data_IF_213933944838
#
_entry.id   IF_213933944838
#
_cell.length_a   1.000
_cell.length_b   1.000
_cell.length_c   1.000
_cell.angle_alpha   90.00
_cell.angle_beta   90.00
_cell.angle_gamma   90.00
#
_symmetry.space_group_name_H-M   'P 1'
#
loop_
_entity.id
_entity.type
_entity.pdbx_description
1 polymer ?
#
# COMPACT_ATOMS: atom_id res chain seq x y z
N UNK A 1 46.34 4.55 2.12
CA UNK A 1 45.23 5.34 1.29
C UNK A 1 45.07 6.90 0.64
N UNK A 2 45.21 6.46 -0.77
CA UNK A 2 44.85 8.22 -1.16
C UNK A 2 43.55 8.64 -1.23
N UNK A 3 43.70 9.72 -1.57
CA UNK A 3 42.87 10.51 -1.54
C UNK A 3 41.61 9.80 -2.00
N UNK A 4 41.87 8.98 -3.28
CA UNK A 4 40.35 8.42 -4.01
C UNK A 4 40.02 7.28 -3.21
N UNK A 5 41.01 6.72 -1.91
CA UNK A 5 40.47 5.43 -1.74
C UNK A 5 39.82 5.61 -0.32
N UNK A 6 39.89 7.32 0.08
CA UNK A 6 39.48 7.87 1.37
C UNK A 6 38.17 8.12 0.71
N UNK A 7 38.07 8.69 -0.33
CA UNK A 7 36.20 9.05 -0.96
C UNK A 7 35.74 8.04 -1.10
N UNK A 8 36.08 6.81 -1.90
CA UNK A 8 35.43 5.36 -2.14
C UNK A 8 35.13 4.50 -0.85
N UNK A 9 36.05 4.49 0.34
CA UNK A 9 36.09 4.15 1.66
C UNK A 9 34.49 5.32 2.37
N UNK A 10 34.60 6.50 2.35
CA UNK A 10 33.50 7.61 2.77
C UNK A 10 32.39 7.36 1.95
N UNK A 11 32.44 7.16 0.90
CA UNK A 11 30.96 6.71 -0.01
C UNK A 11 30.17 5.20 0.51
N UNK A 12 31.22 4.35 0.50
CA UNK A 12 30.68 3.23 1.38
C UNK A 12 30.15 3.13 2.71
N UNK A 13 30.92 4.03 3.32
CA UNK A 13 30.41 4.23 5.01
C UNK A 13 28.89 4.90 4.68
N UNK A 14 28.61 5.71 3.60
CA UNK A 14 27.63 6.56 4.34
C UNK A 14 26.38 5.82 3.52
N UNK A 15 26.67 5.44 2.19
CA UNK A 15 25.92 4.35 2.30
C UNK A 15 25.57 3.36 2.86
N UNK A 16 26.45 2.48 3.50
CA UNK A 16 25.68 1.73 4.74
C UNK A 16 24.65 2.37 5.17
N UNK A 17 25.20 3.23 6.61
CA UNK A 17 24.35 4.06 7.30
C UNK A 17 23.29 4.36 6.49
N UNK A 18 22.89 4.60 5.71
CA UNK A 18 21.82 5.02 4.51
C UNK A 18 20.93 4.05 4.60
N UNK A 19 21.29 2.90 4.53
CA UNK A 19 20.60 1.85 4.27
C UNK A 19 20.07 0.79 5.02
N UNK A 20 20.78 1.27 6.52
CA UNK A 20 20.62 0.94 7.60
C UNK A 20 19.54 2.10 8.19
N UNK A 21 19.39 3.43 8.18
CA UNK A 21 18.27 4.16 8.89
C UNK A 21 17.42 3.52 7.83
N UNK A 22 17.42 3.18 6.25
CA UNK A 22 16.05 2.78 5.73
C UNK A 22 15.40 2.12 6.16
N UNK A 23 16.46 0.89 6.34
CA UNK A 23 16.02 -0.63 6.78
C UNK A 23 14.91 -0.62 8.28
N UNK A 24 15.46 0.66 8.86
CA UNK A 24 15.31 1.28 10.66
C UNK A 24 13.98 1.77 9.98
N UNK A 25 13.21 2.47 9.17
CA UNK A 25 12.23 3.83 8.52
C UNK A 25 11.07 2.43 8.10
N UNK A 26 11.46 1.65 7.43
CA UNK A 26 10.80 0.62 6.84
C UNK A 26 10.14 -0.26 7.85
N UNK A 27 11.18 -0.57 9.27
CA UNK A 27 10.18 -1.11 10.00
C UNK A 27 9.20 -0.27 10.94
N UNK A 28 9.42 0.78 11.01
CA UNK A 28 8.83 1.41 12.11
C UNK A 28 7.33 2.10 10.78
N UNK A 29 7.81 1.80 9.55
CA UNK A 29 6.11 1.52 8.81
C UNK A 29 5.08 1.25 9.53
N UNK A 30 5.56 -0.42 9.48
CA UNK A 30 4.32 -1.76 10.65
C UNK A 30 3.85 -1.04 11.26
N UNK A 31 3.92 0.20 12.30
CA UNK A 31 2.94 0.82 13.16
C UNK A 31 2.67 2.21 12.81
N UNK A 32 3.41 3.08 12.29
CA UNK A 32 3.23 4.18 11.71
C UNK A 32 2.94 4.28 10.10
N UNK A 33 1.71 4.28 9.71
CA UNK A 33 1.75 4.03 7.92
C UNK A 33 1.68 5.31 7.64
N UNK A 34 1.91 6.36 8.21
CA UNK A 34 1.55 8.19 8.04
C UNK A 34 3.07 8.20 7.41
N UNK A 35 4.02 7.46 7.58
CA UNK A 35 5.40 7.77 6.81
C UNK A 35 5.82 6.61 5.81
N UNK A 36 4.63 5.74 5.71
CA UNK A 36 4.55 4.65 4.42
C UNK A 36 5.18 5.50 3.27
N UNK A 37 4.61 6.36 2.54
CA UNK A 37 5.02 6.78 1.44
C UNK A 37 6.49 7.17 1.19
N UNK A 38 6.65 8.39 2.23
CA UNK A 38 8.25 8.76 1.93
C UNK A 38 8.79 7.77 2.42
N UNK A 39 8.74 6.80 3.23
CA UNK A 39 10.13 5.97 3.32
C UNK A 39 9.97 5.16 2.33
N UNK A 40 8.97 4.70 1.64
CA UNK A 40 9.08 3.37 0.18
C UNK A 40 9.67 4.23 -0.70
N UNK A 41 9.84 5.79 -0.98
CA UNK A 41 9.78 6.67 -2.07
C UNK A 41 11.37 6.72 -1.72
N UNK A 42 12.12 6.38 -0.71
CA UNK A 42 13.57 6.85 -0.28
C UNK A 42 14.14 5.90 -0.47
N UNK A 43 13.49 4.70 0.17
CA UNK A 43 13.96 3.15 -0.12
C UNK A 43 13.82 2.16 -1.76
N UNK A 44 13.39 3.28 -2.42
CA UNK A 44 13.77 2.94 -4.21
C UNK A 44 15.13 3.01 -4.69
N UNK A 45 15.83 4.17 -3.85
CA UNK A 45 16.88 4.81 -4.35
C UNK A 45 18.04 4.38 -3.39
N UNK A 46 18.13 3.02 -2.62
CA UNK A 46 19.02 2.84 -1.52
C UNK A 46 20.43 2.21 -2.24
N UNK A 47 20.54 2.04 -3.23
CA UNK A 47 21.50 1.90 -4.39
C UNK A 47 22.38 3.00 -4.83
N UNK A 48 21.82 4.19 -4.70
CA UNK A 48 22.20 5.22 -5.29
C UNK A 48 22.00 5.94 -4.41
N UNK A 49 23.16 6.48 -3.49
CA UNK A 49 23.45 7.52 -2.59
C UNK A 49 23.66 8.58 -2.71
N UNK A 50 22.18 9.79 -3.21
CA UNK A 50 22.03 10.97 -3.20
C UNK A 50 21.99 11.96 -2.19
N UNK A 51 22.39 13.31 -1.86
CA UNK A 51 22.52 14.35 -0.50
C UNK A 51 20.57 14.28 -0.61
N UNK A 52 19.90 14.29 -1.98
CA UNK A 52 18.54 14.41 -2.05
C UNK A 52 18.07 14.00 -0.92
N UNK A 53 18.60 12.45 -0.95
CA UNK A 53 17.73 11.33 -0.23
C UNK A 53 17.92 11.34 1.29
N UNK A 54 19.30 11.56 1.57
CA UNK A 54 19.49 11.59 3.08
C UNK A 54 18.90 13.05 3.24
N UNK A 55 18.60 13.68 3.21
CA UNK A 55 17.99 15.01 3.46
C UNK A 55 16.50 14.80 3.80
N UNK A 56 15.60 14.10 2.45
CA UNK A 56 14.47 13.21 3.38
C UNK A 56 14.44 12.67 4.27
N UNK A 57 15.29 11.44 4.19
CA UNK A 57 15.43 10.63 4.75
C UNK A 57 15.59 11.10 6.66
N UNK A 58 16.12 12.49 6.69
CA UNK A 58 16.16 13.10 7.95
C UNK A 58 15.17 14.19 8.16
N UNK A 59 14.38 14.63 7.36
CA UNK A 59 12.82 15.07 7.33
C UNK A 59 11.53 14.08 8.13
N UNK A 60 12.12 13.11 7.51
CA UNK A 60 11.18 11.89 8.35
C UNK A 60 11.27 11.96 9.65
N UNK A 61 12.72 11.57 10.08
CA UNK A 61 13.25 11.54 11.66
C UNK A 61 12.71 12.85 12.14
N UNK A 62 12.71 13.78 11.99
CA UNK A 62 12.42 15.20 12.72
C UNK A 62 10.34 15.26 12.56
N UNK A 63 10.02 14.62 11.76
CA UNK A 63 8.75 14.73 11.72
C UNK A 63 8.39 13.38 12.89
N UNK A 64 8.75 12.17 12.93
CA UNK A 64 8.45 11.12 13.93
C UNK A 64 9.11 11.98 15.30
N UNK A 65 10.01 12.50 15.55
CA UNK A 65 9.95 13.23 16.56
C UNK A 65 9.54 14.80 17.34
N UNK A 66 8.72 15.01 16.03
CA UNK A 66 7.66 16.25 16.16
C UNK A 66 6.21 15.42 16.75
N UNK A 67 5.93 13.89 16.34
CA UNK A 67 4.61 13.52 16.40
C UNK A 67 4.46 12.59 17.38
N UNK A 68 6.01 12.31 18.45
CA UNK A 68 5.98 10.95 19.53
C UNK A 68 4.95 11.35 19.83
N UNK A 69 4.01 11.81 20.27
CA UNK A 69 2.64 11.82 21.16
C UNK A 69 1.53 11.41 20.30
N UNK A 70 1.56 11.10 18.86
CA UNK A 70 0.57 10.48 17.90
C UNK A 70 0.53 9.18 18.11
N UNK A 71 -0.86 8.42 17.96
CA UNK A 71 -0.77 6.93 17.81
C UNK A 71 -2.14 7.00 17.12
N UNK A 72 -2.68 5.71 16.83
CA UNK A 72 -4.08 4.98 15.86
C UNK A 72 -4.51 4.85 17.94
N UNK A 73 -5.60 5.60 17.40
CA UNK A 73 -6.85 5.34 18.18
C UNK A 73 -7.92 4.83 17.79
N UNK A 74 -7.58 3.29 18.29
CA UNK A 74 -8.60 2.15 18.04
C UNK A 74 -10.28 2.12 18.91
N UNK A 75 -11.15 1.68 18.63
CA UNK A 75 -12.53 1.54 19.66
C UNK A 75 -13.00 2.77 19.75
N UNK A 76 -13.02 3.67 19.23
CA UNK A 76 -14.20 4.94 19.24
C UNK A 76 -15.36 5.39 19.24
N UNK A 77 -16.17 3.68 18.69
CA UNK A 77 -17.61 3.61 18.88
C UNK A 77 -18.22 2.70 20.24
N UNK A 78 -18.76 3.30 20.56
CA UNK A 78 -19.41 2.74 21.89
C UNK A 78 -20.66 1.88 21.33
N UNK A 79 -21.27 2.20 20.31
CA UNK A 79 -22.66 1.66 19.85
C UNK A 79 -22.30 1.36 18.38
N UNK A 80 -22.01 0.92 16.99
CA UNK A 80 -22.01 0.27 15.72
C UNK A 80 -21.02 -0.95 15.47
N UNK A 81 -21.17 -1.31 14.52
CA UNK A 81 -20.86 -2.43 13.74
C UNK A 81 -19.57 -2.42 13.84
N UNK A 82 -19.11 -3.77 13.89
CA UNK A 82 -17.45 -3.86 13.49
C UNK A 82 -17.46 -4.15 12.22
N UNK A 83 -17.83 -3.47 11.58
CA UNK A 83 -17.77 -3.71 9.60
C UNK A 83 -16.51 -3.14 9.34
N UNK A 84 -15.77 -4.27 8.67
CA UNK A 84 -14.71 -4.11 7.78
C UNK A 84 -14.68 -2.80 6.98
N UNK A 85 -14.22 -1.87 6.63
CA UNK A 85 -13.95 -0.90 5.64
C UNK A 85 -12.77 -0.73 4.77
N UNK A 86 -12.41 -0.67 3.78
CA UNK A 86 -11.87 -1.01 2.74
C UNK A 86 -11.60 0.51 1.75
N UNK A 87 -10.21 1.06 1.77
CA UNK A 87 -9.83 2.07 0.81
C UNK A 87 -9.10 1.75 0.11
N UNK A 88 -8.77 2.02 -1.33
CA UNK A 88 -7.97 1.47 -2.28
C UNK A 88 -8.04 3.00 -3.38
N UNK A 89 -6.47 3.05 -3.83
CA UNK A 89 -6.53 4.07 -4.65
C UNK A 89 -5.01 3.79 -5.10
N UNK A 90 -4.86 4.66 -6.90
CA UNK A 90 -3.88 4.21 -7.23
C UNK A 90 -2.84 5.53 -8.02
N UNK A 91 -1.35 5.69 -8.38
CA UNK A 91 -1.04 6.79 -8.97
C UNK A 91 -0.40 6.20 -10.37
N UNK A 92 -1.31 6.54 -11.67
CA UNK A 92 -0.73 6.12 -12.58
C UNK A 92 0.32 6.56 -13.26
N UNK A 93 1.69 5.79 -13.21
CA UNK A 93 3.05 6.07 -13.93
C UNK A 93 3.63 7.42 -13.54
N UNK A 94 3.29 6.84 -12.06
CA UNK A 94 3.84 8.46 -11.30
C UNK A 94 5.42 8.42 -11.16
N UNK A 95 5.99 7.23 -11.38
CA UNK A 95 7.58 7.17 -11.54
C UNK A 95 7.95 7.27 -12.81
N UNK A 96 8.83 8.55 -13.06
CA UNK A 96 9.17 9.14 -14.46
C UNK A 96 10.10 8.17 -14.88
N UNK A 97 11.29 7.76 -14.64
CA UNK A 97 12.08 6.59 -14.58
C UNK A 97 11.19 5.42 -15.12
N UNK A 98 10.81 4.82 -14.51
CA UNK A 98 10.33 3.04 -15.43
C UNK A 98 8.97 3.51 -15.55
N UNK A 99 7.97 4.27 -15.24
CA UNK A 99 6.48 4.51 -15.54
C UNK A 99 5.86 3.36 -14.63
N UNK A 100 5.79 2.74 -13.69
CA UNK A 100 5.52 2.32 -12.91
C UNK A 100 4.68 2.76 -11.78
N UNK A 101 3.17 2.16 -11.81
CA UNK A 101 2.34 3.05 -10.67
C UNK A 101 2.62 2.12 -9.29
N UNK A 102 2.30 3.47 -8.38
CA UNK A 102 1.94 3.39 -6.87
C UNK A 102 0.63 3.00 -6.49
N UNK A 103 0.33 1.64 -6.07
CA UNK A 103 -1.04 1.58 -5.17
C UNK A 103 -0.98 1.40 -4.14
N UNK A 104 -2.02 1.90 -3.31
CA UNK A 104 -2.01 1.57 -1.99
C UNK A 104 -3.53 1.04 -1.40
N UNK A 105 -3.82 0.17 -0.14
CA UNK A 105 -4.87 -0.04 0.53
C UNK A 105 -5.11 0.09 1.56
N UNK A 106 -5.93 0.99 2.37
CA UNK A 106 -6.20 0.95 3.89
C UNK A 106 -7.80 0.30 4.18
N UNK A 107 -7.45 -0.53 5.73
CA UNK A 107 -8.70 -1.04 6.28
C UNK A 107 -8.85 -0.41 7.50
N UNK A 108 -9.89 -0.43 7.38
CA UNK A 108 -10.34 0.07 8.99
C UNK A 108 -11.67 -0.90 10.07
N UNK A 109 -11.54 -0.82 10.84
CA UNK A 109 -12.69 -1.34 12.27
C UNK A 109 -12.91 -0.33 12.94
N UNK A 110 -14.42 -0.13 13.65
CA UNK A 110 -14.47 0.64 14.57
C UNK A 110 -13.93 1.81 14.52
N UNK A 111 -13.73 2.53 13.08
CA UNK A 111 -12.80 4.02 12.77
C UNK A 111 -11.27 3.36 13.37
N UNK A 112 -10.74 2.47 13.38
CA UNK A 112 -9.19 2.57 13.81
C UNK A 112 -9.02 1.67 12.66
N UNK A 113 -7.78 2.04 11.84
CA UNK A 113 -6.51 1.58 10.90
C UNK A 113 -6.14 0.43 11.67
N UNK A 114 -6.42 -0.76 10.23
CA UNK A 114 -5.94 -2.57 11.37
C UNK A 114 -4.86 -2.44 10.07
N UNK A 115 -5.15 -2.67 9.09
CA UNK A 115 -4.04 -2.83 7.90
C UNK A 115 -4.25 -1.64 7.05
N UNK A 116 -3.08 -1.53 6.56
CA UNK A 116 -2.61 -0.76 5.02
C UNK A 116 -1.22 -1.31 4.68
N UNK A 117 -1.28 -0.91 3.60
CA UNK A 117 -0.05 -1.57 2.29
C UNK A 117 0.05 0.06 1.40
N UNK A 118 1.47 0.24 1.11
CA UNK A 118 1.57 0.99 0.06
C UNK A 118 2.50 0.61 -1.15
N UNK A 119 2.73 0.01 -1.99
CA UNK A 119 3.74 -0.58 -3.09
C UNK A 119 3.85 -0.02 -4.64
N UNK A 120 4.76 -0.03 -4.88
CA UNK A 120 4.87 0.13 -6.45
C UNK A 120 4.38 -1.32 -7.23
N UNK A 121 4.05 -1.11 -8.07
CA UNK A 121 3.35 -2.17 -9.16
C UNK A 121 4.49 -2.65 -9.93
N UNK A 122 4.73 -4.50 -9.89
CA UNK A 122 5.68 -5.17 -10.79
C UNK A 122 5.52 -5.06 -11.62
N UNK A 123 4.08 -4.81 -12.39
CA UNK A 123 3.88 -4.41 -14.04
C UNK A 123 3.82 -3.29 -14.36
N UNK A 124 4.04 -2.37 -15.55
CA UNK A 124 3.26 -1.62 -15.79
C UNK A 124 1.79 -1.84 -16.66
N UNK A 125 1.18 -0.87 -16.26
CA UNK A 125 -0.22 -1.24 -16.32
C UNK A 125 -0.41 0.15 -17.47
N UNK A 126 -1.39 -0.67 -18.87
CA UNK A 126 -1.87 0.03 -20.06
C UNK A 126 -2.54 0.82 -19.90
N UNK A 127 -3.46 1.23 -18.72
CA UNK A 127 -4.49 2.43 -18.82
C UNK A 127 -4.40 2.52 -17.05
N UNK A 128 -5.40 3.85 -16.55
CA UNK A 128 -5.61 3.91 -15.55
C UNK A 128 -6.77 2.73 -14.54
N UNK A 129 -7.58 2.71 -15.66
CA UNK A 129 -8.31 1.51 -15.00
C UNK A 129 -7.81 0.05 -15.19
N UNK A 130 -6.85 -0.46 -15.47
CA UNK A 130 -6.27 -1.40 -15.21
C UNK A 130 -5.38 -1.17 -14.18
N UNK A 131 -4.86 -0.13 -14.35
CA UNK A 131 -4.02 -0.08 -12.42
C UNK A 131 -4.92 -0.04 -11.11
N UNK A 132 -5.91 0.64 -11.53
CA UNK A 132 -6.87 0.48 -9.96
C UNK A 132 -7.47 -0.90 -9.84
N UNK A 133 -7.59 -1.54 -11.07
CA UNK A 133 -7.82 -2.98 -10.56
C UNK A 133 -6.67 -3.97 -10.58
N UNK A 134 -6.05 -3.84 -10.63
CA UNK A 134 -4.58 -4.53 -10.10
C UNK A 134 -4.95 -4.19 -8.40
N UNK A 135 -4.33 -2.63 -8.08
CA UNK A 135 -4.70 -2.25 -6.89
C UNK A 135 -5.98 -3.40 -5.65
N UNK A 136 -7.22 -3.03 -6.59
CA UNK A 136 -8.32 -3.63 -5.94
C UNK A 136 -8.49 -4.69 -5.82
N UNK A 137 -7.96 -5.71 -6.68
CA UNK A 137 -7.75 -7.24 -6.82
C UNK A 137 -6.71 -7.42 -5.37
N UNK A 138 -5.23 -6.50 -5.10
CA UNK A 138 -4.68 -6.44 -3.68
C UNK A 138 -4.88 -6.01 -3.08
N UNK A 139 -6.06 -5.14 -2.89
CA UNK A 139 -6.66 -5.26 -1.68
C UNK A 139 -8.45 -5.88 -0.98
N UNK A 140 -8.60 -6.93 -2.21
CA UNK A 140 -9.52 -7.96 -2.23
C UNK A 140 -9.12 -9.16 -1.26
N UNK A 141 -7.30 -9.36 -2.16
CA UNK A 141 -6.99 -10.73 -1.15
C UNK A 141 -6.91 -10.33 0.73
N UNK A 142 -6.13 -8.76 0.46
CA UNK A 142 -6.45 -8.50 2.21
C UNK A 142 -7.56 -8.18 3.23
N UNK A 143 -8.73 -8.36 2.31
CA UNK A 143 -9.87 -8.43 2.84
C UNK A 143 -10.25 -9.65 3.13
N UNK A 144 -10.16 -10.89 2.36
CA UNK A 144 -10.39 -11.81 2.17
C UNK A 144 -9.39 -12.69 3.44
N UNK A 145 -8.29 -12.28 3.64
CA UNK A 145 -7.61 -12.31 4.53
C UNK A 145 -7.78 -11.97 6.00
N UNK A 146 -8.31 -11.05 5.96
CA UNK A 146 -8.94 -9.98 7.22
C UNK A 146 -10.39 -10.85 7.61
N UNK A 147 -11.17 -11.40 6.51
CA UNK A 147 -12.36 -11.69 6.83
C UNK A 147 -11.87 -13.43 7.60
N UNK A 148 -11.09 -13.99 7.19
CA UNK A 148 -10.74 -14.98 7.93
C UNK A 148 -10.18 -15.04 9.38
N UNK A 149 -9.13 -14.21 9.26
CA UNK A 149 -8.82 -13.26 11.06
C UNK A 149 -9.84 -13.17 11.62
N UNK A 150 -10.74 -12.46 11.28
CA UNK A 150 -11.74 -11.84 12.08
C UNK A 150 -12.65 -13.21 12.38
N UNK A 151 -13.33 -14.17 11.65
CA UNK A 151 -13.86 -15.33 12.04
C UNK A 151 -12.85 -16.12 12.98
N UNK A 152 -11.71 -15.90 12.81
CA UNK A 152 -11.22 -17.13 13.84
C UNK A 152 -11.23 -16.48 15.12
N UNK A 153 -11.18 -15.29 15.12
CA UNK A 153 -11.34 -14.45 16.78
C UNK A 153 -12.99 -14.27 17.35
N UNK A 154 -13.66 -15.24 16.73
CA UNK A 154 -15.25 -14.78 16.72
C UNK A 154 -15.78 -13.33 16.32
N UNK A 155 -15.16 -12.85 15.73
CA UNK A 155 -15.60 -11.41 14.70
C UNK A 155 -15.94 -11.68 13.45
N UNK A 156 -17.48 -12.56 13.06
CA UNK A 156 -17.30 -12.81 11.68
C UNK A 156 -18.21 -11.21 11.26
N UNK A 157 -17.49 -10.93 10.02
CA UNK A 157 -18.27 -10.23 8.72
C UNK A 157 -19.29 -11.10 8.27
N UNK A 158 -20.70 -10.09 8.54
CA UNK A 158 -21.98 -10.95 8.69
C UNK A 158 -22.08 -10.03 7.08
N UNK A 159 -21.85 -8.99 6.89
CA UNK A 159 -22.21 -7.94 5.61
C UNK A 159 -20.89 -7.91 4.74
N UNK A 160 -21.06 -8.09 3.24
CA UNK A 160 -19.71 -7.36 2.73
C UNK A 160 -19.33 -6.17 2.86
N UNK A 161 -18.13 -6.29 3.14
CA UNK A 161 -16.62 -5.88 3.00
C UNK A 161 -16.72 -4.31 1.88
N UNK A 162 -17.22 -3.51 2.19
CA UNK A 162 -17.55 -2.43 1.33
C UNK A 162 -15.54 -1.46 1.30
N UNK A 163 -15.31 -1.54 -0.25
CA UNK A 163 -13.70 -1.37 -0.72
C UNK A 163 -14.66 0.03 -1.27
N UNK A 164 -14.11 0.95 -0.92
CA UNK A 164 -14.17 2.82 -1.42
C UNK A 164 -13.17 2.24 -2.58
N UNK A 165 -13.46 3.06 -4.00
CA UNK A 165 -12.57 3.72 -4.67
C UNK A 165 -13.36 4.68 -5.50
N UNK A 166 -12.07 5.57 -5.84
CA UNK A 166 -12.95 6.49 -6.90
C UNK A 166 -12.52 6.40 -8.27
N UNK A 167 -12.67 5.15 -8.85
CA UNK A 167 -12.15 4.89 -10.13
C UNK A 167 -13.46 3.77 -10.37
N UNK A 168 -14.67 5.24 -11.22
CA UNK A 168 -15.50 4.49 -11.70
C UNK A 168 -15.58 3.14 -12.44
N UNK A 169 -14.39 3.16 -13.34
CA UNK A 169 -14.32 2.86 -14.57
C UNK A 169 -14.04 1.12 -13.57
N UNK A 170 -13.29 1.20 -12.70
CA UNK A 170 -12.91 -0.03 -11.98
C UNK A 170 -14.07 -0.69 -11.47
N UNK A 171 -14.97 0.39 -11.10
CA UNK A 171 -16.26 -0.37 -10.25
C UNK A 171 -16.80 -0.84 -11.41
N UNK A 172 -17.24 -0.56 -12.34
CA UNK A 172 -17.96 -0.77 -13.84
C UNK A 172 -17.72 -2.31 -13.99
N UNK A 173 -15.75 -2.14 -14.25
CA UNK A 173 -15.56 -3.34 -15.12
C UNK A 173 -15.38 -4.17 -13.84
N UNK A 174 -15.38 -4.56 -12.60
CA UNK A 174 -15.95 -5.47 -11.33
C UNK A 174 -17.34 -5.80 -11.17
N UNK A 175 -18.12 -5.37 -12.10
CA UNK A 175 -19.49 -5.84 -12.10
C UNK A 175 -19.97 -6.54 -13.51
N UNK A 176 -18.78 -6.48 -14.29
CA UNK A 176 -19.46 -6.69 -15.82
C UNK A 176 -18.65 -7.43 -15.78
N UNK A 177 -19.36 -8.66 -16.63
CA UNK A 177 -18.64 -10.00 -17.01
C UNK A 177 -18.46 -10.08 -18.46
N UNK A 178 -18.80 -8.58 -19.49
CA UNK A 178 -18.53 -8.73 -20.74
C UNK A 178 -17.25 -8.04 -21.17
N UNK A 179 -16.26 -8.51 -21.86
CA UNK A 179 -15.54 -7.74 -22.58
C UNK A 179 -13.83 -7.68 -22.75
N UNK A 180 -12.65 -8.26 -21.73
CA UNK A 180 -11.95 -7.67 -21.41
C UNK A 180 -11.43 -9.15 -22.00
N UNK A 181 -11.21 -9.85 -23.60
CA UNK A 181 -10.21 -10.85 -23.55
C UNK A 181 -8.76 -10.69 -24.63
N UNK A 182 -7.66 -9.53 -23.90
CA UNK A 182 -6.82 -8.89 -24.42
C UNK A 182 -5.97 -9.39 -23.96
N UNK A 183 -5.66 -9.64 -21.91
CA UNK A 183 -4.94 -9.72 -21.07
C UNK A 183 -5.24 -11.18 -20.05
N UNK A 184 -4.82 -12.22 -20.24
CA UNK A 184 -4.55 -13.27 -19.58
C UNK A 184 -4.48 -13.14 -18.13
N UNK A 185 -3.13 -12.23 -17.73
CA UNK A 185 -2.92 -12.10 -16.29
C UNK A 185 -4.16 -10.92 -15.71
N UNK A 186 -5.07 -10.31 -16.26
CA UNK A 186 -6.13 -9.36 -15.88
C UNK A 186 -7.66 -10.53 -15.72
N UNK A 187 -7.68 -11.21 -16.87
CA UNK A 187 -8.55 -12.74 -16.77
C UNK A 187 -8.57 -13.18 -15.24
N UNK A 188 -7.69 -13.45 -14.91
CA UNK A 188 -7.33 -14.05 -13.97
C UNK A 188 -7.99 -12.92 -12.53
N UNK A 189 -7.37 -12.15 -12.26
CA UNK A 189 -8.15 -11.19 -11.45
C UNK A 189 -9.54 -10.72 -11.71
N UNK A 190 -9.82 -10.86 -12.53
CA UNK A 190 -11.19 -10.35 -12.48
C UNK A 190 -12.12 -12.16 -12.34
N UNK A 191 -11.86 -13.25 -12.57
CA UNK A 191 -12.66 -14.23 -12.02
C UNK A 191 -12.58 -14.07 -10.80
N UNK A 192 -11.24 -13.80 -9.80
CA UNK A 192 -11.08 -13.71 -8.42
C UNK A 192 -11.75 -12.85 -7.93
N UNK A 193 -11.98 -11.53 -8.31
CA UNK A 193 -12.40 -10.12 -7.65
C UNK A 193 -14.43 -10.32 -8.05
N UNK A 194 -15.00 -11.05 -8.90
CA UNK A 194 -16.30 -11.16 -9.21
C UNK A 194 -16.61 -12.72 -8.67
N UNK A 195 -15.62 -13.97 -8.22
CA UNK A 195 -16.02 -14.67 -7.12
C UNK A 195 -16.77 -13.97 -6.23
N UNK A 196 -15.55 -13.48 -5.43
CA UNK A 196 -16.02 -12.83 -3.74
C UNK A 196 -17.18 -11.83 -3.83
N UNK A 197 -17.58 -10.72 -4.79
CA UNK A 197 -18.42 -10.13 -5.09
C UNK A 197 -20.12 -10.95 -4.98
N UNK A 198 -20.17 -12.05 -6.03
CA UNK A 198 -20.86 -12.88 -6.07
C UNK A 198 -21.61 -13.56 -4.63
N UNK A 199 -20.29 -14.06 -4.37
CA UNK A 199 -19.90 -14.87 -2.78
C UNK A 199 -20.97 -13.64 -1.78
N UNK A 200 -20.87 -12.13 -2.00
CA UNK A 200 -21.45 -11.32 -1.20
C UNK A 200 -20.42 -10.91 -0.20
N UNK A 201 -19.44 -11.52 -0.48
CA UNK A 201 -18.25 -11.13 0.80
C UNK A 201 -17.54 -9.68 0.47
N UNK A 202 -17.25 -8.77 -0.47
CA UNK A 202 -16.87 -7.97 -1.17
C UNK A 202 -18.08 -6.79 -1.55
N UNK A 203 -17.99 -5.99 -1.37
CA UNK A 203 -18.69 -4.59 -2.82
C UNK A 203 -17.87 -3.67 -2.74
N UNK A 204 -17.91 -3.11 -4.10
CA UNK A 204 -17.26 -1.80 -4.41
C UNK A 204 -18.38 -0.50 -4.11
#
# INVERSE_FOLDING_TARGET
MSEAEKWAYKEYTDNIHYLSLIGSLLYATQTQSDIQFAVNLIAQFGGNLGVAYLKVAKCILYYLKGTTNFGLVLGRQTKGSFNLVGWTDSNWAQDSDDCHSVGGFIFDIARGFISCSLKKQPTVATSSVEEEYIVSASTMKEAVWLHTLLEELDFPQITATIINTDNQGCIAFAYNLVGYSHAKHIEIWHHFIWEYIEQGEVAF
#
